data_IF_988693194983
#
_entry.id   IF_988693194983
#
_cell.length_a   1.000
_cell.length_b   1.000
_cell.length_c   1.000
_cell.angle_alpha   90.00
_cell.angle_beta   90.00
_cell.angle_gamma   90.00
#
_symmetry.space_group_name_H-M   'P 1'
#
loop_
_entity.id
_entity.type
_entity.pdbx_description
1 polymer ?
#
# COMPACT_ATOMS: atom_id res chain seq x y z
N UNK A 1 57.39 46.98 8.95
CA UNK A 1 57.17 47.59 10.29
C UNK A 1 55.75 46.79 10.30
N UNK A 2 56.00 45.52 11.35
CA UNK A 2 54.68 44.56 11.95
C UNK A 2 54.50 44.96 12.73
N UNK A 3 53.05 45.78 13.31
CA UNK A 3 52.67 46.58 14.69
C UNK A 3 51.72 44.80 15.40
N UNK A 4 52.68 43.95 15.75
CA UNK A 4 51.77 43.35 16.95
C UNK A 4 50.63 43.93 17.67
N UNK A 5 49.41 42.75 17.18
CA UNK A 5 48.36 43.55 17.98
C UNK A 5 48.53 43.28 20.18
N UNK A 6 48.28 44.18 20.47
CA UNK A 6 48.42 44.09 21.87
C UNK A 6 47.38 42.98 23.19
N UNK A 7 47.87 42.28 23.92
CA UNK A 7 47.33 40.81 24.31
C UNK A 7 46.22 41.58 24.99
N UNK A 8 45.87 42.56 25.10
CA UNK A 8 44.78 43.02 26.31
C UNK A 8 43.51 43.04 24.84
N UNK A 9 43.70 43.64 23.75
CA UNK A 9 42.79 43.28 22.71
C UNK A 9 42.32 42.17 22.34
N UNK A 10 43.28 40.89 22.48
CA UNK A 10 43.06 39.58 22.42
C UNK A 10 42.22 39.25 23.53
N UNK A 11 42.38 39.67 24.66
CA UNK A 11 42.15 39.15 26.21
C UNK A 11 40.30 39.63 25.85
N UNK A 12 40.21 40.87 25.69
CA UNK A 12 38.88 41.22 25.78
C UNK A 12 37.80 40.69 24.15
N UNK A 13 38.63 40.68 23.15
CA UNK A 13 37.59 39.70 22.32
C UNK A 13 37.43 38.55 22.60
N UNK A 14 37.78 38.02 23.51
CA UNK A 14 37.79 36.35 24.28
C UNK A 14 36.71 36.50 25.26
N UNK A 15 36.41 37.68 26.13
CA UNK A 15 35.59 37.53 26.67
C UNK A 15 34.25 37.69 26.05
N UNK A 16 34.25 38.69 25.55
CA UNK A 16 33.08 39.36 24.46
C UNK A 16 32.31 37.87 23.34
N UNK A 17 33.56 37.34 23.18
CA UNK A 17 32.70 35.89 22.52
C UNK A 17 32.54 35.01 23.39
N UNK A 18 32.94 34.71 24.69
CA UNK A 18 32.63 33.63 25.85
C UNK A 18 31.42 34.31 26.20
N UNK A 19 30.88 35.63 26.32
CA UNK A 19 29.55 36.11 27.34
C UNK A 19 28.68 35.71 25.97
N UNK A 20 28.93 36.02 24.77
CA UNK A 20 27.78 36.18 23.49
C UNK A 20 27.53 34.32 23.68
N UNK A 21 28.25 33.65 23.75
CA UNK A 21 28.12 32.32 23.78
C UNK A 21 27.38 31.76 25.01
N UNK A 22 27.73 32.22 26.00
CA UNK A 22 26.60 32.25 27.26
C UNK A 22 25.32 32.51 27.24
N UNK A 23 24.99 33.71 26.33
CA UNK A 23 23.69 34.56 25.96
C UNK A 23 23.30 33.72 24.94
N UNK A 24 23.52 32.78 24.31
CA UNK A 24 22.77 32.09 23.37
C UNK A 24 21.45 31.66 23.79
N UNK A 25 20.21 31.78 22.94
CA UNK A 25 19.36 31.11 23.81
C UNK A 25 18.75 29.45 23.19
N UNK A 26 18.85 29.03 24.07
CA UNK A 26 18.07 27.41 23.72
C UNK A 26 17.26 27.10 22.64
N UNK A 27 17.48 27.09 21.08
CA UNK A 27 16.77 27.02 20.27
C UNK A 27 16.39 25.15 20.17
N UNK A 28 15.04 24.99 21.14
CA UNK A 28 15.40 23.76 21.12
C UNK A 28 13.95 23.44 20.28
N UNK A 29 13.56 22.61 19.38
CA UNK A 29 13.18 21.50 18.08
C UNK A 29 12.02 21.89 19.18
N UNK A 30 10.87 22.57 18.34
CA UNK A 30 9.30 22.32 19.00
C UNK A 30 9.27 20.37 18.59
N UNK A 31 8.41 19.91 20.15
CA UNK A 31 7.87 19.15 20.22
C UNK A 31 6.92 19.03 18.83
N UNK A 32 6.71 18.25 18.04
CA UNK A 32 5.87 17.78 16.63
C UNK A 32 5.08 16.85 18.11
N UNK A 33 3.59 17.33 18.39
CA UNK A 33 2.93 17.00 18.69
C UNK A 33 2.17 15.58 17.51
N UNK A 34 1.60 14.34 17.59
CA UNK A 34 1.35 13.51 16.92
C UNK A 34 -0.17 13.08 17.67
N UNK A 35 -0.85 13.25 16.31
CA UNK A 35 -2.51 13.31 16.78
C UNK A 35 -3.10 12.06 17.24
N UNK A 36 -3.66 11.94 18.50
CA UNK A 36 -3.95 11.11 19.60
C UNK A 36 -5.60 10.38 19.25
N UNK A 37 -6.00 11.73 18.36
CA UNK A 37 -7.48 11.27 17.59
C UNK A 37 -7.41 10.50 15.86
N UNK A 38 -7.91 9.54 15.49
CA UNK A 38 -7.97 9.26 13.83
C UNK A 38 -8.28 10.28 13.48
N UNK A 39 -7.55 10.12 12.18
CA UNK A 39 -7.06 10.92 11.16
C UNK A 39 -8.70 11.48 10.36
N UNK A 40 -9.70 10.02 10.66
CA UNK A 40 -11.34 10.17 9.75
C UNK A 40 -11.78 10.96 10.64
N UNK A 41 -12.03 11.42 12.54
CA UNK A 41 -12.58 12.22 12.84
C UNK A 41 -12.18 13.58 13.26
N UNK A 42 -11.00 13.64 13.19
CA UNK A 42 -10.53 15.26 12.87
C UNK A 42 -10.31 15.91 12.24
N UNK A 43 -10.81 17.17 13.23
CA UNK A 43 -10.85 18.58 12.26
C UNK A 43 -10.11 18.79 11.60
N UNK A 44 -10.38 19.17 10.33
CA UNK A 44 -9.11 19.39 9.34
C UNK A 44 -7.99 20.72 9.72
N UNK A 45 -8.54 21.17 10.75
CA UNK A 45 -8.01 22.73 11.34
C UNK A 45 -6.89 21.91 12.85
N UNK A 46 -7.27 21.02 13.42
CA UNK A 46 -6.88 20.61 14.51
C UNK A 46 -4.97 19.66 13.77
N UNK A 47 -4.92 19.38 13.04
CA UNK A 47 -4.00 18.53 12.76
C UNK A 47 -3.42 18.37 11.14
N UNK A 48 -2.32 19.20 9.92
CA UNK A 48 -2.61 18.25 9.42
C UNK A 48 -2.16 17.24 8.77
N UNK A 49 -2.14 16.42 7.85
CA UNK A 49 -2.28 15.21 7.82
C UNK A 49 -0.66 14.71 7.04
N UNK A 50 0.31 13.67 7.07
CA UNK A 50 1.19 13.52 6.33
C UNK A 50 1.01 11.91 5.94
N UNK A 51 0.82 11.74 4.86
CA UNK A 51 0.40 10.79 3.97
C UNK A 51 1.48 10.28 3.12
N UNK A 52 1.95 8.81 3.27
CA UNK A 52 2.99 8.41 2.44
C UNK A 52 2.50 6.94 2.15
N UNK A 53 2.36 7.12 0.64
CA UNK A 53 2.01 6.21 0.23
C UNK A 53 3.48 5.05 0.29
N UNK A 54 3.38 3.63 -0.29
CA UNK A 54 4.45 2.38 -0.17
C UNK A 54 3.52 1.89 -1.41
N UNK A 55 4.29 1.90 -2.88
CA UNK A 55 3.46 0.81 -3.39
C UNK A 55 4.22 -0.49 -3.52
N UNK A 56 3.67 -1.66 -3.27
CA UNK A 56 4.30 -2.70 -3.32
C UNK A 56 4.56 -3.22 -5.05
N UNK A 57 5.81 -3.80 -5.51
CA UNK A 57 5.47 -3.54 -6.70
C UNK A 57 6.44 -5.55 -7.21
N UNK A 58 6.48 -5.83 -6.48
CA UNK A 58 6.74 -7.42 -6.17
C UNK A 58 6.61 -8.73 -6.95
N UNK A 59 5.11 -7.90 -7.56
CA UNK A 59 4.51 -8.89 -8.39
C UNK A 59 3.91 -10.21 -7.65
N UNK A 60 4.00 -10.61 -6.30
CA UNK A 60 3.22 -11.28 -5.64
C UNK A 60 1.62 -11.20 -5.26
N UNK A 61 0.74 -9.78 -5.69
CA UNK A 61 -0.02 -9.63 -5.30
C UNK A 61 -1.31 -10.13 -6.53
N UNK A 62 -0.44 -10.65 -7.59
CA UNK A 62 -0.87 -11.13 -8.94
C UNK A 62 -1.52 -12.43 -8.73
N UNK A 63 -0.66 -13.05 -7.48
CA UNK A 63 -1.04 -14.47 -7.31
C UNK A 63 -2.49 -14.88 -7.20
N UNK A 64 -2.91 -16.13 -7.56
CA UNK A 64 -4.03 -16.29 -7.02
C UNK A 64 -4.64 -16.84 -6.00
N UNK A 65 -3.93 -16.58 -4.60
CA UNK A 65 -3.64 -17.45 -3.52
C UNK A 65 -3.55 -16.59 -2.44
N UNK A 66 -4.13 -17.17 -0.86
CA UNK A 66 -3.64 -16.20 0.09
C UNK A 66 -3.88 -17.54 0.75
N UNK A 67 -3.40 -17.56 2.52
CA UNK A 67 -1.96 -17.02 2.32
C UNK A 67 -0.80 -17.66 1.49
N UNK A 68 0.35 -17.68 0.93
CA UNK A 68 1.71 -18.02 0.88
C UNK A 68 1.58 -19.50 1.54
N UNK A 69 1.48 -20.20 2.42
CA UNK A 69 1.72 -21.32 2.83
C UNK A 69 0.37 -22.57 1.97
N UNK A 70 -0.65 -21.95 1.26
CA UNK A 70 -1.11 -22.76 0.37
C UNK A 70 -0.71 -23.01 -0.91
N UNK A 71 0.87 -22.89 -1.32
CA UNK A 71 1.44 -23.19 -1.93
C UNK A 71 2.37 -24.56 -1.46
N UNK A 72 1.64 -25.70 -2.22
CA UNK A 72 2.35 -27.02 -1.95
C UNK A 72 3.48 -27.27 -2.59
N UNK A 73 4.17 -26.26 -3.46
CA UNK A 73 5.02 -26.72 -4.32
C UNK A 73 4.91 -26.71 -5.77
N UNK A 74 5.50 -27.46 -6.58
CA UNK A 74 5.50 -27.11 -7.94
C UNK A 74 4.07 -27.59 -9.14
N UNK A 75 3.28 -27.91 -8.30
CA UNK A 75 1.89 -28.14 -9.25
C UNK A 75 0.93 -27.40 -8.24
N UNK A 76 0.18 -26.67 -8.78
CA UNK A 76 -0.96 -25.82 -8.54
C UNK A 76 -2.28 -26.68 -8.82
N UNK A 77 -2.12 -27.39 -9.85
CA UNK A 77 -3.13 -28.19 -10.08
C UNK A 77 -4.05 -29.20 -9.31
N UNK A 78 -3.04 -29.84 -8.61
CA UNK A 78 -2.97 -31.19 -7.61
C UNK A 78 -2.93 -30.88 -6.14
N UNK A 79 -2.81 -28.97 -5.52
CA UNK A 79 -3.28 -28.99 -4.10
C UNK A 79 -4.34 -28.99 -3.77
N UNK A 80 -5.61 -29.51 -2.93
CA UNK A 80 -6.72 -29.56 -2.74
C UNK A 80 -6.56 -28.20 -1.91
N UNK A 81 -5.47 -27.58 -1.02
CA UNK A 81 -5.45 -26.84 -0.65
C UNK A 81 -5.92 -25.47 -1.32
N UNK A 82 -5.30 -25.52 -2.35
CA UNK A 82 -5.41 -24.35 -3.12
C UNK A 82 -6.88 -24.11 -3.47
N UNK A 83 -7.25 -25.04 -3.76
CA UNK A 83 -8.58 -25.06 -4.56
C UNK A 83 -9.68 -25.41 -3.69
N UNK A 84 -9.40 -24.92 -2.35
CA UNK A 84 -10.59 -24.82 -0.80
C UNK A 84 -10.69 -23.83 -0.26
N UNK A 85 -11.91 -22.92 -0.35
CA UNK A 85 -12.04 -21.75 0.13
C UNK A 85 -11.42 -21.64 1.54
N UNK A 86 -11.58 -22.97 2.54
CA UNK A 86 -10.94 -22.79 3.99
C UNK A 86 -9.51 -22.74 4.19
N UNK A 87 -9.07 -23.07 2.99
CA UNK A 87 -7.27 -23.41 2.99
C UNK A 87 -7.27 -21.31 2.32
N UNK A 88 -6.98 -21.61 0.71
CA UNK A 88 -6.83 -20.04 0.07
C UNK A 88 -8.01 -19.28 0.36
N UNK A 89 -8.06 -18.27 0.56
CA UNK A 89 -8.92 -17.08 1.32
C UNK A 89 -9.47 -16.37 0.18
N UNK A 90 -9.01 -16.50 -0.98
CA UNK A 90 -9.54 -15.63 -2.17
C UNK A 90 -10.22 -16.45 -3.44
N UNK A 91 -10.08 -17.99 -2.87
CA UNK A 91 -10.70 -18.71 -3.22
C UNK A 91 -12.45 -18.53 -3.38
N UNK A 92 -13.16 -19.18 -4.50
CA UNK A 92 -14.86 -19.15 -4.29
C UNK A 92 -15.43 -20.08 -3.14
N UNK A 93 -15.76 -19.33 -2.20
CA UNK A 93 -16.80 -20.03 -1.63
C UNK A 93 -18.32 -20.18 -1.50
N UNK A 94 -18.88 -21.47 -2.17
CA UNK A 94 -20.26 -21.36 -2.73
C UNK A 94 -21.31 -21.33 -1.14
N UNK A 95 -20.62 -20.91 -0.15
CA UNK A 95 -21.60 -20.57 1.05
C UNK A 95 -21.70 -19.17 0.68
N UNK A 96 -20.88 -18.44 -0.37
CA UNK A 96 -20.97 -16.54 0.07
C UNK A 96 -22.05 -16.68 -1.48
N UNK A 97 -23.00 -15.96 -1.23
CA UNK A 97 -23.41 -14.70 -2.38
C UNK A 97 -22.84 -13.91 -2.48
N UNK A 98 -21.85 -13.85 -4.01
CA UNK A 98 -21.30 -13.33 -4.36
C UNK A 98 -21.91 -12.13 -5.49
N UNK A 99 -22.60 -10.95 -5.10
CA UNK A 99 -23.39 -9.90 -5.96
C UNK A 99 -22.22 -9.56 -7.22
N UNK A 100 -22.59 -9.12 -8.36
CA UNK A 100 -21.74 -8.76 -9.45
C UNK A 100 -20.81 -7.21 -8.58
N UNK A 101 -19.59 -7.01 -9.25
CA UNK A 101 -19.34 -5.64 -8.90
C UNK A 101 -20.12 -4.55 -9.88
N UNK A 102 -19.37 -3.44 -9.57
CA UNK A 102 -20.03 -1.76 -9.47
C UNK A 102 -19.09 -1.13 -10.59
N UNK A 103 -19.61 -0.38 -11.39
CA UNK A 103 -18.79 0.68 -12.37
C UNK A 103 -18.68 1.82 -11.22
N UNK A 104 -17.61 3.02 -11.71
CA UNK A 104 -17.45 3.87 -10.52
C UNK A 104 -19.01 4.77 -10.35
N UNK A 105 -19.85 4.93 -11.06
CA UNK A 105 -21.18 5.64 -10.33
C UNK A 105 -21.54 4.17 -9.62
N UNK A 106 -21.21 2.84 -9.23
CA UNK A 106 -22.02 2.39 -8.00
C UNK A 106 -23.10 1.60 -9.09
N UNK A 107 -23.45 1.80 -10.14
CA UNK A 107 -24.61 0.40 -11.06
C UNK A 107 -23.56 -0.68 -10.98
N UNK A 108 -24.32 -1.79 -10.89
CA UNK A 108 -24.13 -3.04 -10.98
C UNK A 108 -23.91 -3.39 -12.40
N UNK A 109 -22.60 -4.01 -12.56
CA UNK A 109 -21.82 -4.61 -14.33
C UNK A 109 -23.07 -6.06 -14.71
N UNK A 110 -23.32 -6.76 -14.11
CA UNK A 110 -24.45 -7.60 -14.02
C UNK A 110 -24.04 -8.87 -14.08
N UNK A 111 -24.63 -10.14 -13.76
CA UNK A 111 -24.02 -11.67 -13.46
C UNK A 111 -23.32 -12.04 -14.90
N UNK A 112 -22.55 -12.77 -14.64
CA UNK A 112 -21.95 -13.13 -15.73
C UNK A 112 -22.42 -14.39 -16.48
N UNK A 113 -22.42 -14.25 -17.99
CA UNK A 113 -22.75 -15.76 -18.56
C UNK A 113 -22.07 -16.98 -18.50
N UNK A 114 -22.49 -17.72 -18.15
CA UNK A 114 -22.23 -19.05 -17.43
C UNK A 114 -20.94 -19.67 -18.96
N UNK A 115 -21.62 -19.45 -20.14
CA UNK A 115 -20.89 -19.98 -21.48
C UNK A 115 -20.27 -18.31 -22.28
N UNK A 116 -19.99 -17.44 -21.42
CA UNK A 116 -19.84 -16.76 -21.92
C UNK A 116 -18.64 -15.64 -20.97
N UNK A 117 -17.91 -16.11 -19.94
CA UNK A 117 -17.63 -15.38 -18.70
C UNK A 117 -16.50 -14.38 -19.26
N UNK A 118 -16.69 -13.24 -18.58
CA UNK A 118 -15.64 -12.22 -19.06
C UNK A 118 -14.40 -12.99 -18.09
N UNK A 119 -13.16 -13.05 -18.86
CA UNK A 119 -11.29 -13.24 -18.20
C UNK A 119 -11.57 -12.16 -16.85
N UNK A 120 -11.92 -10.82 -17.41
CA UNK A 120 -12.07 -9.65 -16.37
C UNK A 120 -13.14 -9.17 -16.03
N UNK A 121 -13.92 -8.97 -15.23
CA UNK A 121 -14.85 -8.31 -14.84
C UNK A 121 -15.25 -7.15 -14.63
N UNK A 122 -14.18 -6.17 -14.73
CA UNK A 122 -14.27 -5.10 -14.76
C UNK A 122 -13.46 -3.99 -16.46
N UNK A 123 -13.96 -5.03 -17.21
CA UNK A 123 -13.31 -4.24 -18.51
C UNK A 123 -13.55 -3.32 -18.82
N UNK A 124 -14.57 -2.82 -18.88
CA UNK A 124 -15.00 -1.31 -19.16
C UNK A 124 -13.97 0.10 -19.08
N UNK A 125 -12.76 -0.62 -18.35
CA UNK A 125 -11.55 -0.21 -18.07
C UNK A 125 -10.07 -0.48 -18.66
N UNK A 126 -9.88 -1.82 -18.67
CA UNK A 126 -8.96 -2.90 -19.65
C UNK A 126 -9.10 -3.34 -20.39
N UNK A 127 -8.34 -3.19 -21.54
CA UNK A 127 -7.99 -3.55 -23.32
C UNK A 127 -8.30 -5.15 -23.27
N UNK A 128 -8.44 -5.76 -22.54
CA UNK A 128 -8.56 -7.47 -22.08
C UNK A 128 -9.79 -8.06 -22.89
N UNK A 129 -10.24 -8.55 -24.16
CA UNK A 129 -11.33 -8.31 -24.52
C UNK A 129 -11.83 -10.36 -24.23
N UNK A 130 -11.46 -11.32 -23.08
CA UNK A 130 -11.68 -12.79 -23.23
C UNK A 130 -12.83 -12.78 -22.70
N UNK A 131 -13.20 -14.03 -22.98
CA UNK A 131 -14.37 -14.42 -22.35
C UNK A 131 -14.17 -16.36 -22.76
N UNK A 132 -14.15 -16.90 -21.62
CA UNK A 132 -14.36 -18.20 -21.37
C UNK A 132 -15.97 -18.73 -21.35
N UNK A 133 -16.05 -19.76 -22.13
CA UNK A 133 -16.93 -20.86 -21.89
C UNK A 133 -16.79 -21.95 -20.68
N UNK A 134 -17.54 -21.68 -19.31
CA UNK A 134 -16.81 -22.37 -18.48
C UNK A 134 -17.66 -23.92 -18.03
N UNK A 135 -19.05 -24.08 -19.46
CA UNK A 135 -19.50 -25.28 -19.40
C UNK A 135 -18.30 -26.05 -20.05
N UNK A 136 -17.50 -25.42 -20.67
CA UNK A 136 -16.32 -26.30 -21.74
C UNK A 136 -15.10 -26.74 -21.56
N UNK A 137 -14.64 -25.13 -20.62
CA UNK A 137 -13.11 -24.96 -20.44
C UNK A 137 -12.89 -24.44 -19.20
N UNK A 138 -13.59 -24.74 -18.06
CA UNK A 138 -13.56 -24.30 -16.49
C UNK A 138 -12.40 -24.67 -16.54
N UNK A 139 -11.65 -24.01 -15.73
CA UNK A 139 -10.23 -24.27 -14.57
C UNK A 139 -10.33 -23.93 -13.21
N UNK A 140 -9.83 -24.39 -12.81
CA UNK A 140 -9.79 -24.25 -11.09
C UNK A 140 -8.78 -23.67 -10.37
N UNK A 141 -7.93 -23.03 -11.23
CA UNK A 141 -6.73 -22.82 -11.14
C UNK A 141 -5.96 -21.94 -12.57
N UNK A 142 -4.92 -21.38 -11.86
CA UNK A 142 -4.29 -20.71 -12.77
C UNK A 142 -2.70 -20.35 -12.54
N UNK A 143 -1.73 -21.00 -13.41
CA UNK A 143 -0.35 -21.16 -13.48
C UNK A 143 0.38 -20.18 -13.46
N UNK A 144 -0.10 -18.82 -13.01
CA UNK A 144 0.62 -17.14 -13.47
C UNK A 144 -0.16 -16.05 -12.51
N UNK A 145 0.63 -15.13 -12.58
CA UNK A 145 0.45 -13.84 -11.53
C UNK A 145 -1.26 -13.46 -12.55
N UNK A 146 -1.83 -13.72 -11.93
CA UNK A 146 -3.30 -12.90 -12.05
C UNK A 146 -3.81 -12.38 -13.33
N UNK A 147 -3.23 -12.68 -14.30
CA UNK A 147 -3.26 -11.55 -15.88
C UNK A 147 -3.58 -12.94 -16.93
N UNK A 148 -4.48 -13.09 -16.92
CA UNK A 148 -5.08 -13.97 -18.46
C UNK A 148 -6.18 -12.82 -19.28
#
# INVERSE_FOLDING_TARGET
MKTQPTSHRIAAAIWLAALAWLAAPDVRAAVTDLATTPLVTASSVAVKPNLMFVLDDSGSMGWTELPDSVWGGSNYASDHCYKNSAYNKIYYNPNITYAPGVDSSGASLGDATFTAARDDGYHSYDSVTGTTDLSASFRAYDYGSGAR
#
